data_IF_782591124423
#
_entry.id   IF_782591124423
#
_cell.length_a   1.000
_cell.length_b   1.000
_cell.length_c   1.000
_cell.angle_alpha   90.00
_cell.angle_beta   90.00
_cell.angle_gamma   90.00
#
_symmetry.space_group_name_H-M   'P 1'
#
loop_
_entity.id
_entity.type
_entity.pdbx_description
1 polymer ?
#
# COMPACT_ATOMS: atom_id res chain seq x y z
N UNK A 1 29.79 -14.38 -16.69
CA UNK A 1 28.55 -13.66 -15.95
C UNK A 1 28.30 -14.18 -14.78
N UNK A 2 28.34 -13.24 -14.03
CA UNK A 2 28.10 -13.16 -12.71
C UNK A 2 26.94 -14.25 -12.24
N UNK A 3 26.94 -15.26 -11.96
CA UNK A 3 25.48 -16.13 -11.40
C UNK A 3 25.23 -15.62 -10.06
N UNK A 4 24.13 -14.36 -10.34
CA UNK A 4 23.13 -14.87 -8.99
C UNK A 4 22.99 -15.71 -7.89
N UNK A 5 23.25 -15.92 -6.50
CA UNK A 5 22.76 -17.04 -5.74
C UNK A 5 21.58 -16.31 -4.59
N UNK A 6 20.56 -17.18 -5.09
CA UNK A 6 19.79 -16.46 -4.46
C UNK A 6 19.97 -17.01 -2.57
N UNK A 7 20.65 -18.40 -2.64
CA UNK A 7 20.63 -18.62 -0.92
C UNK A 7 21.45 -17.83 0.03
N UNK A 8 22.29 -16.59 -0.97
CA UNK A 8 22.70 -15.59 -0.51
C UNK A 8 22.20 -14.37 -0.14
N UNK A 9 21.02 -13.99 -0.62
CA UNK A 9 20.28 -13.25 -0.85
C UNK A 9 19.01 -13.44 0.51
N UNK A 10 18.88 -11.97 1.38
CA UNK A 10 18.43 -11.86 2.47
C UNK A 10 17.19 -10.81 2.08
N UNK A 11 15.97 -10.99 1.92
CA UNK A 11 15.47 -10.15 1.50
C UNK A 11 14.71 -8.98 3.10
N UNK A 12 15.09 -9.30 4.45
CA UNK A 12 14.91 -8.78 5.62
C UNK A 12 16.22 -7.77 5.98
N UNK A 13 17.52 -7.45 5.23
CA UNK A 13 18.46 -6.90 5.23
C UNK A 13 18.22 -5.60 4.69
N UNK A 14 18.42 -4.62 5.53
CA UNK A 14 17.83 -2.95 5.42
C UNK A 14 16.25 -3.00 4.76
N UNK A 15 15.49 -3.90 5.22
CA UNK A 15 13.70 -3.99 5.03
C UNK A 15 13.47 -3.33 6.23
N UNK A 16 13.10 -1.73 6.20
CA UNK A 16 12.85 -1.21 7.71
C UNK A 16 11.05 -1.28 7.47
N UNK A 17 10.28 -1.92 7.63
CA UNK A 17 8.72 -1.81 8.20
C UNK A 17 8.34 -0.70 8.67
N UNK A 18 8.70 0.21 9.25
CA UNK A 18 8.22 1.04 10.23
C UNK A 18 7.20 0.82 11.18
N UNK A 19 6.67 -0.17 11.03
CA UNK A 19 5.54 -0.98 12.21
C UNK A 19 5.28 -2.46 12.61
N UNK A 20 5.06 -2.69 13.84
CA UNK A 20 4.69 -4.33 13.69
C UNK A 20 4.54 -4.95 12.61
N UNK A 21 4.72 -6.01 13.01
CA UNK A 21 4.22 -7.64 11.75
C UNK A 21 2.64 -7.48 12.50
N UNK A 22 2.21 -7.30 13.13
CA UNK A 22 0.73 -7.62 13.82
C UNK A 22 -0.37 -6.46 12.68
N UNK A 23 0.28 -5.29 12.56
CA UNK A 23 -0.16 -4.70 12.00
C UNK A 23 -0.49 -4.87 10.80
N UNK A 24 0.58 -4.84 10.14
CA UNK A 24 0.80 -5.33 9.07
C UNK A 24 0.44 -6.72 8.24
N UNK A 25 0.09 -7.43 9.39
CA UNK A 25 -0.95 -8.42 8.91
C UNK A 25 -2.08 -8.09 9.24
N UNK A 26 -2.86 -7.49 10.18
CA UNK A 26 -4.01 -6.78 9.99
C UNK A 26 -4.55 -5.48 8.59
N UNK A 27 -3.49 -5.13 8.16
CA UNK A 27 -3.37 -4.61 6.88
C UNK A 27 -3.67 -5.79 5.93
N UNK A 28 -2.79 -6.97 5.80
CA UNK A 28 -2.92 -7.40 4.71
C UNK A 28 -4.74 -8.28 4.64
N UNK A 29 -5.01 -8.07 6.07
CA UNK A 29 -6.58 -8.58 6.12
C UNK A 29 -7.70 -7.31 5.36
N UNK A 30 -7.28 -6.54 5.86
CA UNK A 30 -8.03 -4.75 5.46
C UNK A 30 -8.05 -5.14 3.82
N UNK A 31 -6.77 -5.38 3.59
CA UNK A 31 -6.59 -4.88 2.08
C UNK A 31 -6.80 -6.62 1.20
N UNK A 32 -7.12 -7.52 1.47
CA UNK A 32 -7.72 -8.18 1.10
C UNK A 32 -9.05 -8.35 0.77
N UNK A 33 -9.68 -7.62 1.71
CA UNK A 33 -11.27 -7.62 1.80
C UNK A 33 -11.86 -6.09 1.41
N UNK A 34 -10.91 -5.39 0.89
CA UNK A 34 -11.60 -3.62 0.50
C UNK A 34 -10.63 -2.77 -1.03
N UNK A 35 -9.63 -3.64 -0.76
CA UNK A 35 -8.38 -2.64 -1.82
C UNK A 35 -8.40 -4.05 -2.76
N UNK A 36 -7.84 -5.25 -3.28
CA UNK A 36 -7.88 -6.37 -4.06
C UNK A 36 -8.86 -7.04 -4.95
N UNK A 37 -10.09 -6.71 -3.81
CA UNK A 37 -11.47 -7.36 -4.72
C UNK A 37 -11.55 -6.23 -5.84
N UNK A 38 -12.39 -7.12 -6.56
CA UNK A 38 -13.00 -6.12 -8.05
C UNK A 38 -14.56 -5.63 -7.19
N UNK A 39 -15.16 -5.70 -6.26
CA UNK A 39 -15.96 -4.66 -5.57
C UNK A 39 -15.94 -3.44 -5.52
N UNK A 40 -16.52 -2.31 -6.09
CA UNK A 40 -16.37 -1.21 -6.34
C UNK A 40 -16.49 -0.49 -5.24
N UNK A 41 -16.02 -0.96 -3.93
CA UNK A 41 -16.10 -0.32 -2.44
C UNK A 41 -15.89 1.05 -2.95
N UNK A 42 -16.21 2.20 -2.24
CA UNK A 42 -16.66 3.64 -2.41
C UNK A 42 -15.46 4.20 -1.86
N UNK A 43 -14.79 5.12 -2.37
CA UNK A 43 -12.80 5.41 -2.52
C UNK A 43 -12.88 6.00 -1.17
N UNK A 44 -14.73 7.10 -0.70
CA UNK A 44 -13.74 7.50 1.01
C UNK A 44 -13.98 6.58 2.05
N UNK A 45 -14.87 5.43 1.84
CA UNK A 45 -14.25 4.01 2.76
C UNK A 45 -12.68 3.65 2.82
N UNK A 46 -12.37 3.28 1.54
CA UNK A 46 -10.48 2.83 1.41
C UNK A 46 -10.23 4.42 1.73
N UNK A 47 -10.25 5.11 1.35
CA UNK A 47 -9.61 6.48 1.85
C UNK A 47 -9.60 6.46 3.64
N UNK A 48 -10.58 6.32 4.13
CA UNK A 48 -11.31 6.51 5.43
C UNK A 48 -10.02 5.25 6.45
N UNK A 49 -10.19 4.04 5.56
CA UNK A 49 -9.15 2.44 6.12
C UNK A 49 -7.37 3.16 5.89
N UNK A 50 -6.70 3.73 4.82
CA UNK A 50 -5.92 4.16 4.45
C UNK A 50 -5.11 5.05 5.28
N UNK A 51 -5.62 6.06 5.85
CA UNK A 51 -5.81 7.26 7.11
C UNK A 51 -5.69 6.36 8.35
N UNK A 52 -6.42 5.38 8.41
CA UNK A 52 -6.59 4.53 10.27
C UNK A 52 -5.10 3.74 9.84
N UNK A 53 -4.58 3.53 9.03
CA UNK A 53 -3.63 2.93 8.92
C UNK A 53 -2.06 3.89 8.84
N UNK A 54 -2.49 4.48 9.17
CA UNK A 54 -1.10 6.17 9.06
C UNK A 54 -0.88 6.51 7.57
N UNK A 55 -1.19 6.49 6.35
CA UNK A 55 -1.13 7.17 5.29
C UNK A 55 -1.67 8.59 5.45
N UNK A 56 -0.91 9.84 4.89
CA UNK A 56 -1.34 10.91 4.86
C UNK A 56 -1.59 10.91 3.22
N UNK A 57 -3.34 11.38 2.89
CA UNK A 57 -3.90 11.37 2.19
C UNK A 57 -5.13 12.93 1.85
N UNK A 58 -4.65 13.39 1.08
CA UNK A 58 -5.59 14.68 0.66
C UNK A 58 -7.07 14.56 0.50
N UNK A 59 -7.68 15.54 -0.03
CA UNK A 59 -9.13 15.63 -0.35
C UNK A 59 -9.22 15.20 -1.74
N UNK A 60 -10.16 14.51 -2.37
CA UNK A 60 -10.68 13.95 -3.55
C UNK A 60 -9.89 12.76 -4.09
N UNK A 61 -9.29 11.76 -3.07
CA UNK A 61 -9.01 10.47 -3.63
C UNK A 61 -9.40 9.61 -4.26
N UNK A 62 -9.65 9.24 -5.41
CA UNK A 62 -10.43 8.31 -6.05
C UNK A 62 -9.24 6.76 -6.31
N UNK A 63 -9.45 6.03 -5.56
CA UNK A 63 -9.17 4.52 -5.72
C UNK A 63 -10.40 3.45 -6.63
N UNK A 64 -9.87 2.79 -7.59
CA UNK A 64 -10.39 2.11 -8.07
C UNK A 64 -10.22 0.22 -7.73
N UNK A 65 -10.87 -0.57 -8.06
CA UNK A 65 -11.02 -1.77 -7.76
C UNK A 65 -9.08 -2.38 -8.06
N UNK A 66 -9.05 -3.57 -7.41
CA UNK A 66 -7.92 -4.07 -7.45
C UNK A 66 -6.38 -3.75 -7.39
N UNK A 67 -6.53 -2.71 -6.48
CA UNK A 67 -5.55 -1.75 -6.14
C UNK A 67 -4.58 -2.60 -4.87
N UNK A 68 -3.41 -2.62 -5.39
CA UNK A 68 -2.33 -3.27 -3.77
C UNK A 68 -1.34 -2.33 -3.68
N UNK A 69 -1.67 -2.22 -2.07
CA UNK A 69 -0.78 -1.18 -1.52
C UNK A 69 0.01 -2.15 -0.06
N UNK A 70 1.17 -1.71 -0.21
CA UNK A 70 2.01 -2.68 0.82
C UNK A 70 1.82 -2.02 2.24
N UNK A 71 2.52 -0.74 2.28
CA UNK A 71 2.75 -0.29 3.59
C UNK A 71 1.74 1.15 3.93
N UNK A 72 0.52 0.91 4.25
CA UNK A 72 0.38 2.33 3.85
C UNK A 72 0.62 3.38 4.77
N UNK A 73 1.36 3.26 5.98
CA UNK A 73 1.70 4.16 6.52
C UNK A 73 3.20 4.88 5.88
N UNK A 74 3.67 4.15 5.06
CA UNK A 74 4.71 4.59 3.74
C UNK A 74 4.08 5.72 2.57
N UNK A 75 2.64 5.64 3.08
CA UNK A 75 1.79 6.22 1.87
C UNK A 75 1.70 7.62 2.26
N UNK A 76 1.99 8.54 1.02
CA UNK A 76 1.49 10.23 1.26
C UNK A 76 0.94 10.55 -0.06
N UNK A 77 -0.26 10.85 0.12
CA UNK A 77 -0.83 11.29 -1.13
C UNK A 77 -1.47 12.37 -1.03
N UNK A 78 -1.49 14.04 -2.32
CA UNK A 78 -1.70 14.45 -2.48
C UNK A 78 -3.58 14.80 -2.47
N UNK A 79 -4.10 16.24 -2.61
CA UNK A 79 -4.83 16.70 -3.33
C UNK A 79 -5.70 15.80 -4.54
N UNK A 80 -6.86 15.47 -4.87
CA UNK A 80 -7.72 15.46 -6.58
C UNK A 80 -6.74 14.35 -7.28
N UNK A 81 -6.14 13.36 -6.46
CA UNK A 81 -5.65 12.16 -7.13
C UNK A 81 -6.39 10.75 -7.64
N UNK A 82 -5.91 10.22 -8.43
CA UNK A 82 -6.23 9.09 -9.19
C UNK A 82 -5.53 8.08 -8.95
N UNK A 83 -6.26 6.75 -8.56
CA UNK A 83 -5.52 5.47 -8.62
C UNK A 83 -6.31 4.36 -9.66
N UNK A 84 -5.82 4.12 -10.63
CA UNK A 84 -5.63 3.25 -11.63
C UNK A 84 -6.27 2.31 -10.78
N UNK A 85 -7.09 1.04 -11.82
CA UNK A 85 -7.48 -0.03 -11.55
C UNK A 85 -6.41 -0.89 -11.79
N UNK A 86 -6.51 -2.08 -11.10
CA UNK A 86 -5.00 -3.13 -11.08
C UNK A 86 -3.88 -2.03 -11.10
N UNK A 87 -3.52 -1.13 -10.26
CA UNK A 87 -2.58 -0.64 -9.51
C UNK A 87 -1.79 -1.21 -8.38
N UNK A 88 -0.59 -1.02 -8.01
CA UNK A 88 0.38 -1.62 -7.81
C UNK A 88 0.96 -0.61 -6.87
N UNK A 89 1.15 -0.19 -5.63
CA UNK A 89 2.25 0.78 -4.56
C UNK A 89 2.95 -0.11 -4.50
N UNK A 90 3.96 -0.64 -4.60
CA UNK A 90 5.51 -1.28 -3.89
C UNK A 90 6.22 -0.09 -2.89
N UNK A 91 4.87 0.22 -1.88
CA UNK A 91 5.79 1.10 -0.97
C UNK A 91 6.72 0.43 0.01
N UNK A 92 7.40 -0.25 0.10
CA UNK A 92 8.79 -0.74 0.91
C UNK A 92 9.55 0.50 1.66
N UNK A 93 9.71 1.69 0.64
CA UNK A 93 9.88 2.79 0.97
C UNK A 93 8.83 3.81 1.12
N UNK A 94 8.97 5.35 1.52
CA UNK A 94 8.46 6.40 1.47
C UNK A 94 7.64 6.87 -0.09
N UNK A 95 6.35 6.65 -0.33
CA UNK A 95 5.88 6.47 -1.75
C UNK A 95 5.38 8.28 -1.62
N UNK A 96 5.36 9.38 -1.95
CA UNK A 96 4.89 10.52 -2.18
C UNK A 96 3.95 10.55 -3.33
N UNK A 97 2.69 11.15 -3.50
CA UNK A 97 2.07 11.11 -4.88
C UNK A 97 1.81 12.15 -4.78
N UNK A 98 1.72 13.29 -5.53
CA UNK A 98 1.52 14.70 -5.51
C UNK A 98 0.88 15.22 -6.41
#
# INVERSE_FOLDING_TARGET
>A
MLRVRLKAFDPTQGLDRGRPRWVEALWYLVKMAFFLTAFPWPSRLKRALLLLFGARIGRGLVIRPRVNIHFPWKLMVGADCWIGEDCELLNLEPIILG
#
